data_IF_359251945916
#
_entry.id   IF_359251945916
#
_cell.length_a   1.000
_cell.length_b   1.000
_cell.length_c   1.000
_cell.angle_alpha   90.00
_cell.angle_beta   90.00
_cell.angle_gamma   90.00
#
_symmetry.space_group_name_H-M   'P 1'
#
loop_
_entity.id
_entity.type
_entity.pdbx_description
1 polymer ?
#
# COMPACT_ATOMS: atom_id res chain seq x y z
N UNK A 1 -12.20 -46.37 -5.80
CA UNK A 1 -11.10 -45.40 -5.04
C UNK A 1 -10.75 -43.92 -5.61
N UNK A 2 -10.75 -43.98 -6.68
CA UNK A 2 -10.57 -42.70 -7.77
C UNK A 2 -11.51 -41.56 -7.61
N UNK A 3 -12.91 -41.81 -7.03
CA UNK A 3 -13.83 -41.37 -7.55
C UNK A 3 -14.05 -40.26 -5.77
N UNK A 4 -13.43 -40.96 -4.56
CA UNK A 4 -13.22 -40.07 -3.80
C UNK A 4 -12.56 -39.13 -3.46
N UNK A 5 -11.56 -39.64 -3.90
CA UNK A 5 -10.50 -38.62 -4.08
C UNK A 5 -10.62 -36.97 -5.04
N UNK A 6 -11.40 -37.61 -6.05
CA UNK A 6 -11.93 -36.50 -7.01
C UNK A 6 -12.76 -35.50 -6.35
N UNK A 7 -13.33 -36.19 -5.66
CA UNK A 7 -14.70 -34.97 -5.10
C UNK A 7 -14.13 -34.17 -4.19
N UNK A 8 -12.73 -35.03 -3.64
CA UNK A 8 -11.94 -33.73 -2.52
C UNK A 8 -11.71 -32.90 -2.82
N UNK A 9 -10.63 -33.28 -3.94
CA UNK A 9 -9.78 -32.36 -4.32
C UNK A 9 -10.44 -30.82 -5.40
N UNK A 10 -11.64 -31.57 -5.88
CA UNK A 10 -12.93 -30.24 -6.42
C UNK A 10 -13.02 -29.60 -5.18
N UNK A 11 -13.99 -30.05 -4.37
CA UNK A 11 -14.12 -29.38 -3.03
C UNK A 11 -12.93 -28.72 -2.44
N UNK A 12 -12.02 -29.05 -2.08
CA UNK A 12 -10.61 -28.38 -1.97
C UNK A 12 -10.51 -27.40 -2.66
N UNK A 13 -10.14 -27.42 -4.41
CA UNK A 13 -9.86 -26.19 -5.42
C UNK A 13 -11.15 -25.27 -4.70
N UNK A 14 -12.16 -25.45 -4.87
CA UNK A 14 -13.49 -24.38 -4.86
C UNK A 14 -13.40 -23.28 -3.52
N UNK A 15 -13.18 -24.20 -2.41
CA UNK A 15 -12.81 -23.27 -1.17
C UNK A 15 -11.60 -22.42 -1.01
N UNK A 16 -10.63 -23.16 -1.87
CA UNK A 16 -9.54 -22.53 -2.16
C UNK A 16 -9.60 -21.08 -2.64
N UNK A 17 -10.03 -21.66 -3.72
CA UNK A 17 -10.57 -20.01 -5.06
C UNK A 17 -11.35 -19.21 -4.08
N UNK A 18 -12.24 -19.49 -3.21
CA UNK A 18 -13.25 -18.93 -3.28
C UNK A 18 -12.59 -17.86 -1.61
N UNK A 19 -12.02 -18.32 -0.84
CA UNK A 19 -10.62 -18.14 0.26
C UNK A 19 -9.80 -17.05 -0.42
N UNK A 20 -8.99 -17.29 -1.86
CA UNK A 20 -8.12 -16.32 -2.40
C UNK A 20 -8.90 -15.27 -2.78
N UNK A 21 -10.36 -15.13 -3.15
CA UNK A 21 -10.79 -13.96 -3.96
C UNK A 21 -11.69 -13.18 -2.76
N UNK A 22 -11.62 -13.93 -1.41
CA UNK A 22 -12.10 -13.24 -0.52
C UNK A 22 -11.39 -12.19 0.09
N UNK A 23 -9.67 -13.10 0.21
CA UNK A 23 -8.12 -12.27 0.82
C UNK A 23 -8.12 -11.06 -0.16
N UNK A 24 -8.36 -11.21 -1.63
CA UNK A 24 -8.06 -10.36 -2.48
C UNK A 24 -9.17 -8.84 -2.49
N UNK A 25 -10.34 -9.56 -2.49
CA UNK A 25 -11.43 -8.13 -2.11
C UNK A 25 -11.29 -7.34 -0.86
N UNK A 26 -10.44 -7.91 0.27
CA UNK A 26 -10.21 -7.29 1.45
C UNK A 26 -8.72 -6.45 0.91
N UNK A 27 -8.03 -7.03 0.15
CA UNK A 27 -6.58 -6.47 -0.03
C UNK A 27 -6.74 -5.70 -0.90
N UNK A 28 -7.85 -5.26 -1.97
CA UNK A 28 -8.40 -4.25 -2.62
C UNK A 28 -8.94 -2.68 -1.72
N UNK A 29 -9.75 -3.44 -0.75
CA UNK A 29 -10.39 -2.27 0.09
C UNK A 29 -9.65 -1.79 0.61
N UNK A 30 -8.41 -2.37 1.77
CA UNK A 30 -7.36 -2.07 2.40
C UNK A 30 -6.65 -1.39 1.46
N UNK A 31 -5.96 -1.32 0.50
CA UNK A 31 -5.52 -0.61 -0.71
C UNK A 31 -5.99 0.72 -0.77
N UNK A 32 -7.68 0.87 -0.76
CA UNK A 32 -8.52 2.43 -1.14
C UNK A 32 -7.86 3.08 -0.31
N UNK A 33 -8.26 2.27 1.30
CA UNK A 33 -8.20 3.09 2.24
C UNK A 33 -7.15 3.82 3.10
N UNK A 34 -6.13 2.82 2.54
CA UNK A 34 -4.69 3.58 2.60
C UNK A 34 -4.11 4.35 1.71
N UNK A 35 -4.54 4.27 0.63
CA UNK A 35 -4.59 5.48 -0.30
C UNK A 35 -4.99 7.00 0.28
N UNK A 36 -6.50 6.87 1.01
CA UNK A 36 -7.33 7.64 0.99
C UNK A 36 -6.48 8.34 2.44
N UNK A 37 -5.96 7.34 3.68
CA UNK A 37 -5.19 7.91 4.65
C UNK A 37 -3.67 8.52 4.14
N UNK A 38 -3.24 8.21 3.10
CA UNK A 38 -1.83 9.16 2.77
C UNK A 38 -2.66 10.53 2.30
N UNK A 39 -3.33 10.43 1.21
CA UNK A 39 -3.79 11.86 1.18
C UNK A 39 -4.44 12.62 2.18
N UNK A 40 -4.75 12.08 3.50
CA UNK A 40 -5.20 12.73 4.90
C UNK A 40 -3.86 13.29 5.55
N UNK A 41 -3.03 12.33 5.48
CA UNK A 41 -1.20 12.32 6.29
C UNK A 41 -0.83 13.90 5.35
N UNK A 42 -0.88 14.04 4.28
CA UNK A 42 -0.21 15.06 3.33
C UNK A 42 -1.28 16.46 3.73
N UNK A 43 -3.06 16.41 3.49
CA UNK A 43 -3.25 17.32 3.64
C UNK A 43 -3.45 17.78 5.12
N UNK A 44 -3.19 16.69 5.90
CA UNK A 44 -3.43 17.53 7.28
C UNK A 44 -1.91 18.40 7.75
N UNK A 45 -2.08 19.41 8.40
CA UNK A 45 -0.61 20.11 8.80
C UNK A 45 -0.22 19.90 9.92
N UNK A 46 -0.93 19.27 10.98
CA UNK A 46 -1.11 18.95 12.23
C UNK A 46 0.12 17.70 12.30
N UNK A 47 1.38 18.08 12.12
CA UNK A 47 2.61 17.14 12.33
C UNK A 47 2.80 17.20 14.01
N UNK A 48 2.95 18.37 13.41
CA UNK A 48 3.35 18.90 14.87
C UNK A 48 3.08 19.85 15.83
N UNK A 49 2.36 20.77 16.50
CA UNK A 49 2.42 21.87 17.00
C UNK A 49 2.29 21.86 18.60
N UNK A 50 2.17 23.13 18.89
CA UNK A 50 2.23 23.76 20.50
C UNK A 50 0.51 24.30 20.75
N UNK A 51 -0.17 23.45 21.47
CA UNK A 51 -1.71 23.79 21.50
C UNK A 51 -2.03 25.17 22.54
N UNK A 52 -1.18 25.47 22.89
CA UNK A 52 -0.82 27.08 24.27
C UNK A 52 -0.65 28.05 23.37
N UNK A 53 0.14 28.23 21.55
CA UNK A 53 0.46 29.10 20.76
C UNK A 53 -0.70 28.97 19.80
N UNK A 54 -1.44 27.91 20.02
CA UNK A 54 -2.05 27.51 17.95
C UNK A 54 -1.08 27.14 16.77
N UNK A 55 0.06 26.80 17.05
CA UNK A 55 1.07 27.17 16.18
C UNK A 55 1.33 25.54 16.07
N UNK A 56 1.55 25.11 14.70
CA UNK A 56 1.49 23.99 13.78
C UNK A 56 2.62 24.00 12.79
N UNK A 57 3.30 22.79 12.26
CA UNK A 57 4.42 22.72 11.81
C UNK A 57 3.95 21.46 11.00
N UNK A 58 3.66 21.23 9.65
CA UNK A 58 3.40 20.50 8.57
C UNK A 58 4.33 20.16 7.66
N UNK A 59 4.03 19.32 7.01
CA UNK A 59 5.22 18.98 5.72
C UNK A 59 5.23 20.10 4.52
N UNK A 60 4.30 21.32 4.04
CA UNK A 60 4.21 22.04 2.77
C UNK A 60 3.62 23.46 4.13
N UNK A 61 3.01 23.06 4.77
CA UNK A 61 2.80 24.62 5.99
C UNK A 61 3.29 24.55 7.38
N UNK A 62 3.07 25.83 7.83
CA UNK A 62 3.41 26.04 9.53
C UNK A 62 2.13 27.51 9.35
N UNK A 63 2.11 27.47 10.62
CA UNK A 63 1.22 28.71 11.64
C UNK A 63 2.10 29.09 12.75
N UNK A 64 2.25 30.60 12.86
CA UNK A 64 3.02 30.50 14.10
C UNK A 64 2.06 31.95 15.04
N UNK A 65 1.85 31.23 16.18
CA UNK A 65 0.90 32.04 17.00
C UNK A 65 -0.26 32.39 16.77
N UNK A 66 -1.31 31.33 16.23
CA UNK A 66 -2.49 31.60 15.45
C UNK A 66 -2.72 32.68 14.66
N UNK A 67 -1.57 33.08 14.31
CA UNK A 67 -2.33 34.57 12.87
C UNK A 67 -1.77 34.02 11.91
N UNK A 68 -2.89 34.01 10.65
CA UNK A 68 -3.06 33.67 9.46
C UNK A 68 -2.69 32.66 8.97
N UNK A 69 -3.71 31.89 10.07
CA UNK A 69 -3.79 29.90 9.62
C UNK A 69 -4.60 30.24 8.70
N UNK A 70 -4.84 30.75 7.56
CA UNK A 70 -5.59 29.86 6.86
C UNK A 70 -5.15 28.63 6.00
N UNK A 71 -6.06 27.63 6.30
CA UNK A 71 -6.08 26.37 5.92
C UNK A 71 -6.20 26.53 4.15
N UNK A 72 -4.97 26.45 3.49
CA UNK A 72 -5.30 26.45 2.35
C UNK A 72 -4.69 25.27 1.38
N UNK A 73 -4.92 24.30 0.84
CA UNK A 73 -4.24 22.94 -0.21
C UNK A 73 -3.29 23.35 -1.14
N UNK A 74 -3.41 24.57 -1.64
CA UNK A 74 -2.69 25.15 -2.76
C UNK A 74 -1.78 26.49 -2.68
N UNK A 75 -1.74 27.25 -1.48
CA UNK A 75 -0.71 28.06 -0.92
C UNK A 75 0.37 26.95 -0.05
N UNK A 76 1.55 26.79 -0.78
CA UNK A 76 2.75 26.45 -0.01
C UNK A 76 3.67 27.03 0.33
N UNK A 77 3.59 26.92 1.64
CA UNK A 77 4.74 27.78 2.90
C UNK A 77 5.39 27.05 3.64
N UNK A 78 6.31 26.16 2.80
CA UNK A 78 7.90 25.43 3.35
C UNK A 78 8.45 26.00 4.53
N UNK A 79 8.76 26.07 5.91
CA UNK A 79 9.22 26.47 6.83
C UNK A 79 10.62 26.25 6.95
N UNK A 80 11.13 25.22 6.44
CA UNK A 80 12.60 24.39 6.11
C UNK A 80 12.80 23.98 4.63
N UNK A 81 13.43 23.76 4.22
CA UNK A 81 14.20 23.16 2.89
C UNK A 81 14.17 21.44 3.38
N UNK A 82 14.11 20.92 4.26
CA UNK A 82 13.99 19.86 4.48
C UNK A 82 12.61 19.63 4.75
N UNK A 83 11.88 19.91 5.44
CA UNK A 83 10.16 19.55 5.81
C UNK A 83 9.67 19.76 3.81
N UNK A 84 10.68 20.80 3.13
CA UNK A 84 10.03 20.42 1.26
C UNK A 84 10.48 19.29 0.60
N UNK A 85 11.97 19.30 1.50
CA UNK A 85 11.96 17.39 1.18
C UNK A 85 11.07 16.49 1.22
N UNK A 86 10.76 16.46 2.84
CA UNK A 86 9.87 15.37 2.84
C UNK A 86 8.34 15.03 2.47
N UNK A 87 7.75 16.65 2.22
CA UNK A 87 6.75 16.81 1.20
C UNK A 87 6.96 16.28 -0.73
N UNK A 88 8.15 16.33 -0.88
CA UNK A 88 7.97 15.69 -2.31
C UNK A 88 7.96 14.26 -1.87
N UNK A 89 8.78 13.86 -0.99
CA UNK A 89 8.85 12.32 -1.17
C UNK A 89 7.35 11.64 -0.83
N UNK A 90 6.05 12.35 0.21
CA UNK A 90 5.12 11.93 0.62
C UNK A 90 4.06 12.47 -1.10
N UNK A 91 4.11 13.32 -1.93
CA UNK A 91 3.56 13.80 -3.28
C UNK A 91 3.95 12.56 -3.99
N UNK A 92 5.24 12.65 -3.74
CA UNK A 92 5.40 10.89 -5.08
C UNK A 92 4.57 9.52 -5.09
N UNK A 93 4.78 8.97 -3.29
CA UNK A 93 4.41 8.35 -2.79
C UNK A 93 2.70 8.66 -3.49
N UNK A 94 2.40 9.33 -2.80
CA UNK A 94 0.98 9.41 -3.14
C UNK A 94 0.32 9.27 -4.51
N UNK A 95 1.38 9.75 -5.37
CA UNK A 95 0.91 9.19 -7.37
C UNK A 95 1.09 7.98 -7.02
N UNK A 96 2.16 7.87 -6.37
CA UNK A 96 2.51 6.37 -6.89
C UNK A 96 1.38 5.08 -6.46
N UNK A 97 0.46 5.58 -5.20
CA UNK A 97 -0.33 4.77 -4.97
C UNK A 97 -1.96 5.45 -5.80
N UNK A 98 -1.93 6.47 -6.58
CA UNK A 98 -2.58 6.78 -7.66
C UNK A 98 -3.02 6.15 -8.92
N UNK A 99 -1.42 5.75 -9.49
CA UNK A 99 -1.26 4.27 -10.13
C UNK A 99 -1.87 3.29 -9.50
N UNK A 100 -1.43 2.95 -9.05
CA UNK A 100 -2.36 1.70 -7.82
C UNK A 100 -3.59 1.13 -7.74
N UNK A 101 -4.07 2.31 -7.34
CA UNK A 101 -5.68 2.56 -7.43
C UNK A 101 -6.34 2.80 -9.31
N UNK A 102 -5.41 3.11 -9.70
CA UNK A 102 -5.67 3.36 -11.30
C UNK A 102 -5.66 1.74 -12.18
N UNK A 103 -4.68 1.03 -11.82
CA UNK A 103 -4.17 -0.29 -12.10
C UNK A 103 -5.22 -1.18 -11.59
N UNK A 104 -5.99 -1.17 -10.48
CA UNK A 104 -6.93 -1.62 -9.89
C UNK A 104 -8.07 -1.57 -10.46
N UNK A 105 -8.36 -0.01 -11.24
CA UNK A 105 -10.06 0.14 -11.66
C UNK A 105 -9.28 -1.00 -13.18
N UNK A 106 -8.35 -1.12 -14.11
CA UNK A 106 -7.88 -1.53 -15.24
C UNK A 106 -7.99 -3.27 -14.93
N UNK A 107 -8.56 -3.47 -13.56
CA UNK A 107 -8.39 -5.45 -13.55
C UNK A 107 -9.39 -5.96 -14.28
N UNK A 108 -10.20 -5.56 -15.06
CA UNK A 108 -11.42 -6.00 -16.22
C UNK A 108 -10.98 -6.10 -17.55
N UNK A 109 -9.25 -5.15 -17.85
CA UNK A 109 -8.58 -5.33 -18.85
C UNK A 109 -7.29 -6.13 -18.90
N UNK A 110 -6.59 -6.51 -17.59
CA UNK A 110 -5.74 -7.13 -17.43
C UNK A 110 -5.91 -8.33 -16.74
N UNK A 111 -4.53 -9.23 -17.09
CA UNK A 111 -4.62 -10.55 -16.01
C UNK A 111 -4.61 -10.27 -14.54
N UNK A 112 -5.67 -11.29 -13.62
CA UNK A 112 -5.67 -11.20 -12.17
C UNK A 112 -4.14 -10.30 -11.73
N UNK A 113 -3.04 -11.80 -11.84
CA UNK A 113 -1.92 -12.19 -12.08
C UNK A 113 -0.58 -10.29 -11.88
N UNK A 114 -0.89 -10.05 -12.87
CA UNK A 114 -0.42 -8.60 -13.74
C UNK A 114 -0.77 -7.39 -12.18
N UNK A 115 -1.83 -7.26 -12.23
CA UNK A 115 -2.80 -6.28 -11.46
C UNK A 115 -2.03 -6.29 -10.18
N UNK A 116 -2.24 -7.84 -9.34
CA UNK A 116 -1.21 -8.01 -7.91
C UNK A 116 -0.25 -7.50 -7.95
N UNK A 117 0.55 -7.65 -9.23
CA UNK A 117 1.96 -7.88 -8.77
C UNK A 117 2.67 -6.10 -9.36
N UNK A 118 1.82 -5.56 -10.08
CA UNK A 118 2.46 -4.20 -10.40
C UNK A 118 1.73 -3.16 -9.47
N UNK A 119 0.78 -3.41 -8.45
CA UNK A 119 0.24 -2.82 -7.90
C UNK A 119 1.19 -3.08 -6.30
N UNK A 120 1.90 -3.88 -6.00
CA UNK A 120 2.57 -4.61 -5.28
C UNK A 120 3.76 -3.62 -5.17
N UNK A 121 4.37 -3.73 -6.49
CA UNK A 121 5.68 -2.75 -6.63
C UNK A 121 5.55 -1.46 -6.50
N UNK A 122 4.32 -1.08 -7.04
CA UNK A 122 3.98 0.89 -6.76
C UNK A 122 3.76 1.06 -4.82
N UNK A 123 2.87 0.07 -3.84
CA UNK A 123 2.62 -0.32 -2.65
C UNK A 123 4.19 -0.19 -2.14
N UNK A 124 4.84 -0.77 -2.70
CA UNK A 124 6.61 -0.87 -1.99
C UNK A 124 7.48 0.30 -2.40
N UNK A 125 7.31 0.81 -3.38
CA UNK A 125 8.12 1.84 -3.49
C UNK A 125 7.55 3.21 -2.92
N UNK A 126 6.04 3.02 -2.74
CA UNK A 126 5.38 4.16 -1.74
C UNK A 126 5.99 4.07 -0.32
N UNK A 127 5.84 3.02 0.13
CA UNK A 127 6.64 2.37 1.07
C UNK A 127 8.22 2.95 1.61
N UNK A 128 8.83 2.99 0.43
CA UNK A 128 10.13 3.01 0.70
C UNK A 128 10.29 5.07 0.76
N UNK A 129 9.76 5.40 0.22
CA UNK A 129 9.37 6.50 -0.29
C UNK A 129 9.08 7.34 1.18
N UNK A 130 7.69 7.13 1.74
CA UNK A 130 6.73 7.34 2.83
C UNK A 130 8.11 7.15 4.27
N UNK A 131 8.73 5.92 4.20
CA UNK A 131 9.40 6.02 5.36
C UNK A 131 10.56 6.84 5.39
N UNK A 132 11.25 7.38 3.91
CA UNK A 132 12.21 7.99 3.75
C UNK A 132 11.56 9.83 4.52
N UNK A 133 10.61 10.05 3.74
CA UNK A 133 10.06 11.09 4.27
C UNK A 133 9.88 11.14 5.51
N UNK A 134 9.21 10.15 6.46
CA UNK A 134 9.00 10.41 7.64
C UNK A 134 10.22 10.58 8.75
N UNK A 135 11.30 9.87 8.25
CA UNK A 135 12.73 9.83 8.60
C UNK A 135 13.33 11.35 8.69
N UNK A 136 13.20 12.01 7.19
CA UNK A 136 13.83 13.31 6.99
C UNK A 136 12.97 14.36 7.99
N UNK A 137 11.48 14.25 8.08
CA UNK A 137 10.80 15.21 8.83
C UNK A 137 11.93 15.87 10.21
N UNK A 138 11.91 14.89 11.17
CA UNK A 138 12.36 15.46 12.03
C UNK A 138 13.82 16.07 12.04
N UNK A 139 14.61 16.33 11.08
CA UNK A 139 15.86 17.11 10.47
C UNK A 139 15.26 17.91 10.61
N UNK A 140 14.07 18.41 10.14
CA UNK A 140 13.91 20.10 9.92
C UNK A 140 13.30 20.75 11.42
N UNK A 141 12.93 20.36 12.66
CA UNK A 141 13.14 20.70 13.99
C UNK A 141 14.23 21.57 14.47
N UNK A 142 15.33 21.74 13.75
CA UNK A 142 16.59 22.09 14.70
C UNK A 142 16.55 23.70 13.18
N UNK A 143 15.71 23.89 12.26
CA UNK A 143 15.51 25.15 11.84
C UNK A 143 15.17 26.11 12.67
N UNK A 144 15.83 27.22 11.80
CA UNK A 144 15.53 28.59 12.85
C UNK A 144 13.55 28.74 13.41
N UNK A 145 13.05 28.83 12.42
CA UNK A 145 11.62 28.99 12.92
C UNK A 145 10.92 27.76 14.02
N UNK A 146 11.31 26.95 13.67
CA UNK A 146 10.85 25.87 14.37
C UNK A 146 11.66 25.63 15.78
N UNK A 147 12.73 26.18 16.35
CA UNK A 147 13.26 26.62 17.51
C UNK A 147 12.47 28.04 18.23
N UNK A 148 12.54 28.85 17.45
CA UNK A 148 12.10 30.13 17.75
C UNK A 148 10.39 29.79 18.24
N UNK A 149 9.73 28.78 17.93
CA UNK A 149 8.34 28.85 18.50
C UNK A 149 8.85 27.38 19.37
N UNK A 150 9.09 26.08 19.13
CA UNK A 150 8.92 25.16 20.05
C UNK A 150 10.52 25.11 21.10
N UNK A 151 11.27 25.80 20.92
CA UNK A 151 12.63 25.72 21.50
C UNK A 151 13.56 24.35 20.68
N UNK A 152 13.06 23.54 19.84
CA UNK A 152 13.03 22.53 19.44
C UNK A 152 14.67 22.13 18.85
N UNK A 153 15.58 20.98 18.97
CA UNK A 153 16.53 20.57 18.52
C UNK A 153 15.93 19.46 17.58
N UNK A 154 17.10 18.95 16.56
CA UNK A 154 17.06 17.55 15.96
C UNK A 154 16.35 16.80 16.87
N UNK A 155 15.46 15.96 16.33
CA UNK A 155 14.35 14.90 16.85
C UNK A 155 13.96 15.34 18.39
N UNK A 156 14.18 16.25 19.39
CA UNK A 156 13.48 17.25 20.27
C UNK A 156 12.75 18.03 20.07
N UNK A 157 11.07 18.26 20.90
CA UNK A 157 10.82 19.03 20.42
C UNK A 157 10.34 19.91 21.15
N UNK A 158 10.74 20.27 22.46
CA UNK A 158 10.79 21.32 23.58
C UNK A 158 9.44 21.43 24.15
N UNK A 159 9.05 22.62 23.74
CA UNK A 159 7.81 22.82 23.78
C UNK A 159 6.34 22.31 23.07
N UNK A 160 6.78 21.58 21.82
CA UNK A 160 5.78 20.89 20.83
C UNK A 160 5.53 19.86 21.07
N UNK A 161 4.68 19.30 20.64
CA UNK A 161 4.23 17.96 20.87
C UNK A 161 3.84 17.27 19.41
N UNK A 162 4.55 15.93 19.16
CA UNK A 162 3.68 15.61 17.86
C UNK A 162 2.01 15.02 17.66
N UNK A 163 1.96 15.38 16.89
CA UNK A 163 0.02 15.17 16.40
C UNK A 163 0.04 14.10 15.63
N UNK A 164 -1.43 14.21 15.98
CA UNK A 164 -2.24 13.00 15.21
C UNK A 164 -1.57 12.49 13.30
N UNK A 165 -1.23 13.72 12.75
CA UNK A 165 -1.29 13.39 11.20
C UNK A 165 0.57 12.68 11.45
N UNK A 166 1.58 12.86 12.36
CA UNK A 166 2.58 11.66 12.05
C UNK A 166 2.07 10.58 12.43
N UNK A 167 1.59 10.77 13.72
CA UNK A 167 0.92 9.30 13.81
C UNK A 167 0.39 8.11 13.30
N UNK A 168 -0.19 8.63 12.26
CA UNK A 168 -1.23 8.11 11.16
C UNK A 168 -0.11 7.62 10.10
N UNK A 169 1.20 9.26 10.25
CA UNK A 169 2.35 8.45 8.82
C UNK A 169 3.11 7.17 9.31
N UNK A 170 3.26 6.79 10.70
CA UNK A 170 3.55 5.79 11.03
C UNK A 170 2.87 3.95 10.85
N UNK A 171 1.63 4.70 11.00
CA UNK A 171 0.59 3.36 10.82
C UNK A 171 0.26 3.20 9.06
N UNK A 172 0.68 4.20 8.11
CA UNK A 172 0.68 4.34 7.08
C UNK A 172 1.93 3.32 6.15
N UNK A 173 2.93 3.62 7.10
CA UNK A 173 4.22 2.87 6.72
C UNK A 173 4.00 1.36 7.05
N UNK A 174 3.66 1.35 8.27
CA UNK A 174 3.05 -0.49 7.91
C UNK A 174 2.19 -0.95 7.39
N UNK A 175 0.94 -0.46 7.02
CA UNK A 175 -0.02 -0.56 6.37
C UNK A 175 0.31 -0.55 4.93
N UNK A 176 1.48 -0.04 4.56
CA UNK A 176 2.12 0.40 3.10
C UNK A 176 2.82 -1.29 2.63
N UNK A 177 3.56 -1.48 3.81
CA UNK A 177 4.35 -2.96 3.33
C UNK A 177 3.64 -4.52 3.67
N UNK A 178 2.62 -4.33 4.76
CA UNK A 178 1.46 -5.56 4.57
C UNK A 178 0.59 -5.36 3.35
N UNK A 179 0.49 -4.39 2.69
CA UNK A 179 -0.39 -4.47 1.35
C UNK A 179 0.59 -4.90 0.46
N UNK A 180 1.59 -4.46 0.55
CA UNK A 180 3.05 -4.96 -0.16
C UNK A 180 3.12 -6.62 -0.41
N UNK A 181 3.42 -6.68 0.91
CA UNK A 181 3.49 -8.14 0.62
C UNK A 181 2.53 -9.03 0.72
N UNK A 182 1.01 -8.83 1.18
CA UNK A 182 0.12 -9.60 0.98
C UNK A 182 -0.16 -9.25 -0.62
N UNK A 183 -0.23 -8.44 -1.39
CA UNK A 183 -0.27 -8.80 -3.01
C UNK A 183 1.00 -9.24 -3.62
N UNK A 184 1.85 -9.59 -3.17
CA UNK A 184 2.86 -10.15 -4.10
C UNK A 184 2.65 -11.79 -3.60
N UNK A 185 2.43 -12.20 -2.23
CA UNK A 185 1.26 -13.56 -2.30
C UNK A 185 0.20 -13.60 -2.94
N UNK A 186 -0.52 -13.21 -3.00
CA UNK A 186 -2.08 -13.09 -3.50
C UNK A 186 -1.35 -13.52 -5.25
N UNK A 187 -0.57 -13.05 -5.58
CA UNK A 187 0.05 -13.16 -7.66
C UNK A 187 0.50 -14.36 -7.21
N UNK A 188 1.03 -14.69 -6.33
CA UNK A 188 2.07 -15.92 -6.44
C UNK A 188 1.40 -17.56 -6.42
N UNK A 189 -0.10 -17.12 -5.25
CA UNK A 189 -1.02 -18.17 -5.20
C UNK A 189 -1.94 -18.16 -6.07
N UNK A 190 -2.06 -17.29 -6.61
CA UNK A 190 -3.37 -17.45 -8.00
C UNK A 190 -3.95 -18.49 -8.30
N UNK A 191 -5.27 -19.14 -7.57
CA UNK A 191 -5.21 -20.49 -8.32
C UNK A 191 -5.63 -20.74 -10.16
N UNK A 192 -5.62 -21.35 -10.26
CA UNK A 192 -5.75 -21.88 -12.06
C UNK A 192 -7.32 -21.89 -12.51
N UNK A 193 -7.87 -21.41 -13.39
CA UNK A 193 -9.26 -21.61 -13.62
C UNK A 193 -9.86 -23.12 -13.42
N UNK A 194 -11.37 -23.54 -13.11
CA UNK A 194 -11.30 -24.25 -12.82
C UNK A 194 -11.36 -25.16 -13.76
N UNK A 195 -12.05 -24.54 -15.15
CA UNK A 195 -11.98 -24.94 -16.43
C UNK A 195 -10.91 -25.45 -16.92
N UNK A 196 -9.77 -24.83 -17.04
CA UNK A 196 -8.22 -25.34 -17.06
C UNK A 196 -7.83 -26.67 -16.58
N UNK A 197 -8.23 -26.57 -14.78
CA UNK A 197 -8.02 -28.45 -14.36
C UNK A 197 -8.99 -29.21 -15.24
N UNK A 198 -10.04 -28.83 -15.31
CA UNK A 198 -11.14 -30.14 -16.22
C UNK A 198 -10.41 -30.14 -17.53
N UNK A 199 -9.97 -29.43 -18.37
CA UNK A 199 -9.41 -29.66 -19.43
C UNK A 199 -7.66 -30.63 -19.33
N UNK A 200 -7.25 -30.53 -18.43
CA UNK A 200 -6.10 -31.13 -18.07
C UNK A 200 -6.52 -32.34 -17.41
N UNK A 201 -7.49 -32.56 -16.96
CA UNK A 201 -8.36 -33.83 -16.71
C UNK A 201 -8.43 -34.73 -17.47
N UNK A 202 -8.97 -33.74 -18.50
CA UNK A 202 -9.64 -35.12 -20.10
C UNK A 202 -8.29 -35.13 -20.64
N UNK A 203 -7.51 -34.39 -20.52
CA UNK A 203 -6.37 -34.76 -21.30
C UNK A 203 -5.64 -35.77 -20.73
N UNK A 204 -5.41 -36.12 -19.22
CA UNK A 204 -5.45 -36.64 -18.46
C UNK A 204 -5.98 -38.64 -18.65
N UNK A 205 -6.99 -38.02 -18.84
CA UNK A 205 -8.09 -39.37 -19.31
C UNK A 205 -7.86 -40.02 -20.70
N UNK A 206 -8.18 -38.83 -21.53
CA UNK A 206 -7.47 -39.19 -22.99
C UNK A 206 -6.47 -40.18 -23.58
N UNK A 207 -5.21 -39.17 -22.67
CA UNK A 207 -3.97 -39.55 -22.88
C UNK A 207 -3.78 -41.39 -22.32
N UNK A 208 -4.88 -41.40 -21.01
CA UNK A 208 -4.31 -42.58 -20.76
C UNK A 208 -5.02 -43.67 -21.36
N UNK A 209 -6.50 -43.48 -22.40
CA UNK A 209 -6.61 -44.69 -23.12
C UNK A 209 -6.01 -44.55 -24.62
N UNK A 210 -5.12 -43.56 -24.80
CA UNK A 210 -4.37 -43.83 -25.96
C UNK A 210 -3.20 -44.84 -25.68
N UNK A 211 -2.20 -44.99 -24.43
CA UNK A 211 -1.45 -44.85 -24.02
C UNK A 211 -1.56 -46.83 -23.59
N UNK A 212 -2.94 -46.85 -23.59
CA UNK A 212 -3.73 -48.45 -23.15
C UNK A 212 -3.60 -48.73 -24.90
N UNK A 213 -3.71 -48.47 -25.80
CA UNK A 213 -3.68 -48.70 -27.26
C UNK A 213 -2.23 -49.14 -27.52
N UNK A 214 -1.50 -48.22 -27.08
CA UNK A 214 0.20 -48.29 -28.30
C UNK A 214 1.16 -49.65 -27.34
N UNK A 215 0.55 -50.28 -25.83
CA UNK A 215 1.24 -51.14 -25.36
C UNK A 215 0.87 -52.37 -25.71
N UNK A 216 0.32 -52.43 -27.07
CA UNK A 216 -0.12 -53.62 -27.51
C UNK A 216 0.67 -54.04 -28.97
N UNK A 217 2.60 -53.81 -29.32
CA UNK A 217 2.92 -54.33 -30.18
C UNK A 217 4.47 -54.05 -30.08
N UNK A 218 5.07 -54.91 -29.31
CA UNK A 218 6.22 -55.83 -29.51
C UNK A 218 6.47 -56.96 -28.93
N UNK A 219 5.96 -57.83 -29.75
CA UNK A 219 7.07 -59.18 -29.80
C UNK A 219 7.96 -59.07 -30.79
#
# INVERSE_FOLDING_TARGET
MYQGNYLDLITHSKNYNKNWRILSAIWIFLTICSSILHLLVIMNPEWIGNNKTKSYFGLYNYCNNGYDCEWDLLNIKPFSIISHISFLFYLSAAILNGFAIFSIMLFVLLTEKYVFLVVSWFQLLSFVMTTIGCFIFPFSWDHSIAREICDSQVYTLGYCSVRWAYVMSIVLIFDQILLSVLGFILAKKQPQKLSEYYDYLNYCKTSSFDGSRDGKEVY
#
